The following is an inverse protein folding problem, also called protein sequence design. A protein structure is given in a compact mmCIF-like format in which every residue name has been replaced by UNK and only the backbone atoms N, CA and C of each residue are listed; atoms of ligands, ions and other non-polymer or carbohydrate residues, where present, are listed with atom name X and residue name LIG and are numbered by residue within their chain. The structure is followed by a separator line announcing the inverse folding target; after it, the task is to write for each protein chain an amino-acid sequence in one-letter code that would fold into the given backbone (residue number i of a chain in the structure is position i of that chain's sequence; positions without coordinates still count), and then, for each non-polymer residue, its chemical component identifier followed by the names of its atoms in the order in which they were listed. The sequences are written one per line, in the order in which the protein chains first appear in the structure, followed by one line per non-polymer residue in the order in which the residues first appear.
data_IF_820426854548
#
_entry.id   IF_820426854548
#
_cell.length_a   1.000
_cell.length_b   1.000
_cell.length_c   1.000
_cell.angle_alpha   90.00
_cell.angle_beta   90.00
_cell.angle_gamma   90.00
#
_symmetry.space_group_name_H-M   'P 1'
#
loop_
_entity.id
_entity.type
_entity.pdbx_description
1 polymer ?
#
# COMPACT_ATOMS: atom_id res chain seq x y z
N UNK A 1 14.55 1.93 -18.41
CA UNK A 1 13.68 1.17 -19.68
C UNK A 1 14.55 0.02 -20.48
N UNK A 2 14.39 -0.83 -19.75
CA UNK A 2 15.82 -1.97 -21.06
C UNK A 2 15.30 -3.39 -20.61
N UNK A 3 14.40 -3.73 -19.59
CA UNK A 3 14.11 -5.23 -19.52
C UNK A 3 13.07 -5.90 -19.82
N UNK A 4 12.57 -4.72 -20.96
CA UNK A 4 11.39 -5.77 -22.09
C UNK A 4 12.57 -5.91 -23.45
N UNK A 5 13.89 -5.34 -23.79
CA UNK A 5 13.92 -5.05 -24.78
C UNK A 5 14.76 -6.57 -25.04
N UNK A 6 15.73 -7.24 -24.66
CA UNK A 6 15.98 -8.58 -24.26
C UNK A 6 14.36 -9.94 -24.91
N UNK A 7 13.68 -9.59 -24.42
CA UNK A 7 12.28 -10.08 -24.57
C UNK A 7 11.99 -9.55 -26.08
N UNK A 8 11.91 -8.47 -26.57
CA UNK A 8 11.49 -8.42 -27.99
C UNK A 8 12.16 -8.71 -28.83
N UNK A 9 13.43 -8.53 -28.38
CA UNK A 9 14.86 -9.22 -29.54
C UNK A 9 14.34 -10.52 -29.97
N UNK A 10 13.95 -10.91 -29.09
CA UNK A 10 13.54 -12.83 -30.11
C UNK A 10 12.38 -13.08 -30.74
N UNK A 11 11.57 -11.63 -31.35
CA UNK A 11 10.41 -11.89 -31.88
C UNK A 11 11.13 -10.80 -33.29
N UNK A 12 10.78 -11.14 -34.51
CA UNK A 12 10.68 -10.63 -35.84
C UNK A 12 9.41 -9.25 -35.57
N UNK A 13 9.12 -8.05 -35.40
CA UNK A 13 7.64 -7.82 -35.12
C UNK A 13 8.27 -6.31 -35.39
N UNK A 14 6.65 -5.83 -36.24
CA UNK A 14 6.73 -4.04 -36.60
C UNK A 14 5.86 -3.38 -35.84
N UNK A 15 6.34 -2.35 -35.29
CA UNK A 15 5.14 -1.49 -34.90
C UNK A 15 4.36 -0.27 -35.58
N UNK A 16 2.87 -0.73 -35.96
CA UNK A 16 2.15 -0.37 -36.72
C UNK A 16 0.98 0.26 -35.09
N UNK A 17 0.74 1.86 -35.56
CA UNK A 17 -0.63 1.79 -35.30
C UNK A 17 -2.22 1.74 -35.91
N UNK A 18 -2.86 1.07 -34.68
CA UNK A 18 -4.12 0.50 -35.22
C UNK A 18 -4.87 1.58 -34.58
N UNK A 19 -5.76 2.48 -34.94
CA UNK A 19 -6.90 3.28 -34.29
C UNK A 19 -7.62 2.45 -33.67
N UNK A 20 -8.20 3.47 -32.36
CA UNK A 20 -9.18 2.26 -31.24
C UNK A 20 -10.38 1.85 -32.13
N UNK A 21 -11.02 1.99 -33.02
CA UNK A 21 -12.19 1.49 -33.70
C UNK A 21 -11.65 0.12 -34.52
N UNK A 22 -10.70 -0.26 -34.95
CA UNK A 22 -10.13 -1.38 -34.99
C UNK A 22 -9.46 -2.50 -34.32
N UNK A 23 -9.48 -2.02 -33.15
CA UNK A 23 -8.84 -2.94 -32.14
C UNK A 23 -9.82 -2.98 -31.12
N UNK A 24 -10.72 -3.25 -32.09
CA UNK A 24 -11.90 -4.14 -31.34
C UNK A 24 -11.68 -5.36 -30.27
N UNK A 25 -11.15 -6.32 -30.69
CA UNK A 25 -10.60 -7.59 -30.25
C UNK A 25 -9.80 -7.50 -28.87
N UNK A 26 -9.15 -6.47 -29.08
CA UNK A 26 -7.84 -6.51 -27.71
C UNK A 26 -8.62 -5.80 -26.70
N UNK A 27 -9.42 -4.35 -27.39
CA UNK A 27 -10.23 -3.40 -26.40
C UNK A 27 -10.92 -4.16 -25.48
N UNK A 28 -12.27 -5.60 -26.34
CA UNK A 28 -12.69 -5.96 -25.16
C UNK A 28 -11.80 -7.09 -24.34
N UNK A 29 -10.89 -7.87 -24.79
CA UNK A 29 -10.65 -8.58 -24.36
C UNK A 29 -9.15 -7.67 -22.97
N UNK A 30 -8.80 -6.32 -23.09
CA UNK A 30 -8.33 -5.66 -21.88
C UNK A 30 -9.53 -5.30 -21.28
N UNK A 31 -10.63 -5.10 -21.39
CA UNK A 31 -11.68 -4.73 -20.39
C UNK A 31 -11.89 -5.98 -19.92
N UNK A 32 -11.27 -6.11 -18.54
CA UNK A 32 -11.52 -7.27 -17.38
C UNK A 32 -13.82 -6.72 -16.66
N UNK A 33 -14.32 -6.89 -16.65
CA UNK A 33 -15.46 -6.46 -16.32
C UNK A 33 -15.64 -6.86 -14.40
N UNK A 34 -14.53 -7.85 -14.18
CA UNK A 34 -14.55 -8.46 -13.21
C UNK A 34 -13.06 -7.94 -12.39
N UNK A 35 -12.48 -6.68 -12.99
CA UNK A 35 -11.93 -5.86 -12.58
C UNK A 35 -12.02 -4.56 -12.26
N UNK A 36 -12.96 -4.47 -12.53
CA UNK A 36 -14.10 -3.28 -12.39
C UNK A 36 -14.67 -3.68 -10.56
N UNK A 37 -13.56 -2.90 -9.86
CA UNK A 37 -13.83 -3.02 -8.70
C UNK A 37 -16.12 -2.96 -8.39
N UNK A 38 -16.30 -4.12 -7.69
CA UNK A 38 -17.67 -4.06 -7.79
C UNK A 38 -17.92 -3.31 -6.17
N UNK A 39 -18.11 -1.94 -6.09
CA UNK A 39 -18.48 -1.34 -5.20
C UNK A 39 -19.38 -2.22 -4.26
N UNK A 40 -19.26 -3.15 -3.73
CA UNK A 40 -19.95 -3.99 -2.37
C UNK A 40 -19.64 -3.40 -1.43
N UNK A 41 -20.34 -2.63 -0.73
CA UNK A 41 -20.22 -2.68 0.90
C UNK A 41 -20.55 -3.63 1.58
N UNK A 42 -19.12 -4.29 1.95
CA UNK A 42 -18.68 -5.25 3.50
C UNK A 42 -17.65 -5.65 3.20
N UNK A 43 -17.14 -5.46 4.08
CA UNK A 43 -15.39 -5.69 4.33
C UNK A 43 -14.57 -5.17 3.28
N UNK A 44 -14.33 -3.49 3.66
CA UNK A 44 -12.78 -3.35 2.69
C UNK A 44 -11.89 -3.40 3.44
N UNK A 45 -10.88 -4.10 3.35
CA UNK A 45 -9.36 -3.46 3.58
C UNK A 45 -8.82 -2.97 2.38
N UNK A 46 -9.24 -1.66 2.40
CA UNK A 46 -9.24 -1.34 0.66
C UNK A 46 -7.72 -0.36 0.80
N UNK A 47 -6.68 -1.44 -0.05
CA UNK A 47 -5.55 -0.36 -0.15
C UNK A 47 -5.84 0.61 -1.09
N UNK A 48 -6.22 1.79 -0.95
CA UNK A 48 -6.44 3.03 -1.65
C UNK A 48 -5.06 3.20 -2.17
N UNK A 49 -4.78 3.79 -3.26
CA UNK A 49 -3.68 4.22 -3.91
C UNK A 49 -3.76 6.13 -3.73
N UNK A 50 -3.70 6.61 -3.27
CA UNK A 50 -4.25 7.88 -2.66
C UNK A 50 -2.43 8.35 -3.18
N UNK A 51 -2.56 9.05 -4.56
CA UNK A 51 -1.39 9.72 -5.08
C UNK A 51 -1.30 10.82 -4.26
N UNK A 52 -2.25 11.40 -3.36
CA UNK A 52 -2.04 12.60 -2.15
C UNK A 52 -3.33 12.52 -1.77
N UNK A 53 -2.77 12.23 -0.31
CA UNK A 53 -3.80 12.15 0.87
C UNK A 53 -4.01 13.58 1.48
N UNK A 54 -5.60 13.87 1.76
CA UNK A 54 -6.41 14.90 2.24
C UNK A 54 -5.57 15.28 3.70
N UNK A 55 -5.30 16.63 3.77
CA UNK A 55 -5.04 16.52 5.09
C UNK A 55 -5.31 16.22 6.27
N UNK A 56 -6.87 16.52 6.55
CA UNK A 56 -7.86 15.82 7.07
C UNK A 56 -7.63 14.30 7.04
N UNK A 57 -7.38 13.71 6.60
CA UNK A 57 -7.20 12.05 6.62
C UNK A 57 -5.59 11.56 7.60
N UNK A 58 -4.38 12.42 7.12
CA UNK A 58 -3.21 12.35 7.38
C UNK A 58 -3.44 12.52 8.67
N UNK A 59 -3.95 13.71 9.30
CA UNK A 59 -4.87 14.48 11.35
C UNK A 59 -5.18 12.83 11.58
N UNK A 60 -6.08 12.24 10.63
CA UNK A 60 -6.61 11.25 11.31
C UNK A 60 -5.73 9.60 11.35
N UNK A 61 -5.08 9.70 10.94
CA UNK A 61 -4.30 8.36 10.64
C UNK A 61 -3.00 8.82 11.90
N UNK A 62 -2.80 10.10 12.04
CA UNK A 62 -1.63 10.07 13.12
C UNK A 62 -2.51 10.03 14.01
N UNK A 63 -3.87 10.77 14.20
CA UNK A 63 -4.66 10.39 15.77
C UNK A 63 -4.99 8.75 16.22
N UNK A 64 -5.07 8.11 14.83
CA UNK A 64 -5.11 6.49 15.06
C UNK A 64 -3.67 5.79 15.97
N UNK A 65 -2.72 6.00 15.58
CA UNK A 65 -1.33 5.92 16.09
C UNK A 65 -1.48 5.81 18.22
N UNK A 66 -2.05 7.00 18.35
CA UNK A 66 -2.22 6.96 19.58
C UNK A 66 -2.92 6.33 20.07
N UNK A 67 -4.14 5.17 19.52
CA UNK A 67 -4.66 4.24 20.17
C UNK A 67 -3.69 2.61 19.60
N UNK A 68 -3.12 2.74 18.42
CA UNK A 68 -2.18 1.45 18.22
C UNK A 68 -0.68 1.14 18.89
N UNK A 69 -1.21 0.04 20.08
CA UNK A 69 0.55 -0.17 20.26
C UNK A 69 1.13 -0.42 19.09
N UNK A 70 1.14 -1.72 18.35
CA UNK A 70 2.19 -1.62 17.15
C UNK A 70 2.63 -0.64 16.70
N UNK A 71 2.16 0.37 16.58
CA UNK A 71 2.33 1.90 15.70
C UNK A 71 3.18 2.80 16.70
N UNK A 72 2.58 2.75 17.86
CA UNK A 72 3.53 3.12 19.16
C UNK A 72 4.93 2.63 19.32
N UNK A 73 4.69 0.97 19.60
CA UNK A 73 6.34 0.84 19.22
C UNK A 73 7.05 1.39 18.06
N UNK A 74 6.58 0.91 16.84
CA UNK A 74 7.46 1.15 16.05
C UNK A 74 7.85 2.80 15.24
N UNK A 75 6.97 3.67 15.93
CA UNK A 75 7.33 5.12 16.03
C UNK A 75 8.73 5.52 17.07
N UNK A 76 8.49 4.98 18.19
CA UNK A 76 9.63 4.95 19.28
C UNK A 76 10.62 4.38 18.89
N UNK A 77 10.75 3.26 18.09
CA UNK A 77 11.76 2.67 17.19
C UNK A 77 12.59 3.82 16.26
N UNK A 78 11.69 3.95 15.31
CA UNK A 78 12.33 5.11 14.30
C UNK A 78 12.41 6.13 14.26
N UNK A 79 12.00 6.69 15.32
CA UNK A 79 12.59 8.06 16.17
C UNK A 79 14.31 7.67 16.56
N UNK A 80 14.54 6.53 17.42
CA UNK A 80 16.11 6.32 17.88
C UNK A 80 16.26 4.56 17.61
N UNK A 81 17.15 4.82 16.49
CA UNK A 81 17.23 3.05 15.79
C UNK A 81 18.11 2.59 16.50
N UNK A 82 17.54 1.90 17.38
CA UNK A 82 19.07 1.17 18.19
C UNK A 82 18.79 -0.52 18.00
N UNK A 83 20.07 -1.37 18.53
CA UNK A 83 20.16 -2.54 18.73
C UNK A 83 18.93 -3.06 19.79
N UNK A 84 18.97 -1.83 21.06
CA UNK A 84 17.95 -2.25 21.99
C UNK A 84 16.81 -1.92 21.85
N UNK A 85 16.62 -1.14 21.14
CA UNK A 85 15.01 -0.70 20.65
C UNK A 85 14.80 -1.42 20.08
N UNK A 86 15.50 -2.27 18.85
CA UNK A 86 14.82 -3.00 18.12
C UNK A 86 14.34 -4.66 18.88
N UNK A 87 15.14 -4.43 20.10
CA UNK A 87 14.85 -5.95 20.62
C UNK A 87 13.50 -5.62 21.76
N UNK A 88 12.86 -4.73 21.82
CA UNK A 88 12.07 -4.12 22.56
C UNK A 88 10.68 -4.08 21.74
N UNK A 89 10.75 -4.13 20.36
CA UNK A 89 9.81 -4.51 19.13
C UNK A 89 9.11 -6.13 19.76
N UNK A 90 7.38 -6.08 19.32
CA UNK A 90 7.38 -7.39 19.19
C UNK A 90 7.78 -8.10 18.06
N UNK A 91 8.04 -9.58 17.62
CA UNK A 91 8.91 -10.42 17.14
C UNK A 91 8.16 -10.27 15.51
N UNK A 92 7.23 -10.05 15.50
CA UNK A 92 6.24 -9.96 13.96
C UNK A 92 6.75 -8.33 13.71
N UNK A 93 6.86 -7.39 14.42
CA UNK A 93 7.73 -6.13 14.01
C UNK A 93 9.56 -5.95 13.76
N UNK A 94 9.82 -6.96 14.83
CA UNK A 94 11.40 -6.93 14.40
C UNK A 94 12.39 -7.44 12.97
N UNK A 95 11.10 -8.73 12.37
CA UNK A 95 11.58 -9.04 11.42
C UNK A 95 11.51 -7.88 10.36
N UNK A 96 10.24 -7.10 10.16
CA UNK A 96 9.81 -5.95 9.24
C UNK A 96 10.86 -4.28 9.51
N UNK A 97 11.24 -4.45 10.85
CA UNK A 97 11.61 -3.10 11.42
C UNK A 97 12.53 -2.51 10.11
N UNK A 98 13.43 -2.97 9.38
CA UNK A 98 13.88 -1.97 8.57
C UNK A 98 13.45 -1.51 7.00
N UNK A 99 11.92 -1.91 6.98
CA UNK A 99 11.07 -1.70 6.27
C UNK A 99 10.34 -0.49 6.29
N UNK A 100 10.59 0.17 8.05
CA UNK A 100 9.59 1.09 8.01
C UNK A 100 10.62 2.42 8.68
N UNK A 101 9.80 3.75 7.42
CA UNK A 101 10.24 4.98 7.79
C UNK A 101 9.26 6.04 8.49
N UNK A 102 9.57 6.89 8.99
CA UNK A 102 8.91 8.17 9.95
C UNK A 102 9.33 9.13 8.35
N UNK A 103 7.94 10.05 8.16
CA UNK A 103 8.24 11.11 7.39
C UNK A 103 7.59 12.41 7.73
N UNK A 104 7.50 13.47 8.25
CA UNK A 104 6.14 14.47 8.99
C UNK A 104 4.66 13.69 9.80
N UNK A 105 5.32 12.98 10.64
CA UNK A 105 4.60 12.09 11.83
C UNK A 105 4.09 10.54 11.10
N UNK A 106 4.18 9.96 9.49
CA UNK A 106 3.28 9.35 9.25
C UNK A 106 4.30 8.14 9.42
N UNK A 107 3.69 7.04 9.39
CA UNK A 107 4.83 5.37 9.43
C UNK A 107 4.78 4.94 7.68
N UNK A 108 5.56 4.81 7.14
CA UNK A 108 5.49 4.16 5.91
C UNK A 108 6.19 3.18 6.35
N UNK A 109 5.96 2.38 4.93
CA UNK A 109 6.45 1.05 4.74
C UNK A 109 6.79 0.59 3.32
N UNK A 110 7.95 -0.09 3.34
CA UNK A 110 8.48 -0.08 1.68
C UNK A 110 8.36 -1.86 1.55
N UNK A 111 7.19 -2.29 0.74
CA UNK A 111 6.77 -3.50 0.33
C UNK A 111 7.75 -4.17 -0.40
N UNK A 112 8.77 -3.23 -0.85
CA UNK A 112 10.01 -4.43 -1.96
C UNK A 112 11.37 -3.49 -1.45
N UNK A 113 12.55 -4.13 -1.57
CA UNK A 113 13.87 -3.54 -1.55
C UNK A 113 14.09 -2.29 -2.56
N UNK A 114 13.27 -1.87 -3.69
CA UNK A 114 12.99 -0.74 -5.01
C UNK A 114 11.77 0.10 -4.55
N UNK A 115 12.05 1.01 -4.11
CA UNK A 115 11.62 2.53 -4.10
C UNK A 115 9.98 2.44 -4.04
N UNK A 116 9.41 1.36 -4.08
CA UNK A 116 7.52 1.54 -3.51
C UNK A 116 7.47 2.28 -2.06
N UNK A 117 7.06 3.35 -1.91
CA UNK A 117 6.99 3.45 -0.78
C UNK A 117 5.06 3.48 -0.42
N UNK A 118 5.04 3.10 0.75
CA UNK A 118 3.36 2.75 0.89
C UNK A 118 3.21 3.47 2.10
N UNK A 119 2.18 4.57 2.40
CA UNK A 119 1.76 4.79 3.50
C UNK A 119 0.88 3.50 4.52
N UNK A 120 1.75 3.05 5.92
CA UNK A 120 0.32 2.12 6.98
C UNK A 120 -0.21 3.12 7.70
N UNK A 121 -1.60 3.10 7.10
CA UNK A 121 -2.84 3.25 7.79
C UNK A 121 -3.34 2.11 8.46
N UNK A 122 -3.04 1.57 9.72
CA UNK A 122 -3.96 0.56 10.23
C UNK A 122 -5.24 1.12 10.68
N UNK A 123 -6.04 0.86 9.71
CA UNK A 123 -7.60 0.71 10.31
C UNK A 123 -7.76 -0.09 11.24
N UNK A 124 -7.57 0.74 13.02
CA UNK A 124 -8.61 -0.81 13.50
C UNK A 124 -9.87 -0.20 14.05
N UNK A 125 -10.59 -1.62 13.08
CA UNK A 125 -12.17 -1.87 13.47
C UNK A 125 -12.09 -2.15 14.82
N UNK A 126 -12.52 -1.20 15.48
CA UNK A 126 -13.22 -1.50 16.66
C UNK A 126 -14.22 -1.95 16.28
N UNK A 127 -14.55 -3.12 17.30
CA UNK A 127 -16.03 -3.70 16.95
C UNK A 127 -17.05 -3.34 17.88
N UNK A 128 -18.10 -2.37 17.38
CA UNK A 128 -19.04 -1.88 18.36
C UNK A 128 -19.95 -3.37 18.24
N UNK A 129 -19.82 -3.83 19.25
CA UNK A 129 -21.26 -4.90 19.58
C UNK A 129 -20.59 -5.16 20.93
N UNK A 130 -21.31 -3.58 22.15
CA UNK A 130 -22.29 -4.34 23.13
C UNK A 130 -23.17 -2.86 23.53
N UNK A 131 -24.59 -3.96 23.35
CA UNK A 131 -25.68 -3.52 24.41
C UNK A 131 -26.67 -2.74 23.95
N UNK A 132 -27.52 -3.41 22.99
CA UNK A 132 -29.22 -3.19 23.63
C UNK A 132 -29.64 -4.89 23.58
N UNK A 133 -30.06 -4.32 24.53
CA UNK A 133 -31.21 -5.35 25.30
C UNK A 133 -31.23 -5.27 26.47
#
# INVERSE_FOLDING_TARGET
MVRWLSFFAEYDFRVEYKPGRLNVVADALSRRPDYAVKTAVANRIGVERVSAPSSSLIDDVKAAYASDADAKQLLSYVSGPSNEARRKLAPHLRARAHRYRVHEGLLLYSAVDDDVIRIVGILVVEDMLTSHA
#
